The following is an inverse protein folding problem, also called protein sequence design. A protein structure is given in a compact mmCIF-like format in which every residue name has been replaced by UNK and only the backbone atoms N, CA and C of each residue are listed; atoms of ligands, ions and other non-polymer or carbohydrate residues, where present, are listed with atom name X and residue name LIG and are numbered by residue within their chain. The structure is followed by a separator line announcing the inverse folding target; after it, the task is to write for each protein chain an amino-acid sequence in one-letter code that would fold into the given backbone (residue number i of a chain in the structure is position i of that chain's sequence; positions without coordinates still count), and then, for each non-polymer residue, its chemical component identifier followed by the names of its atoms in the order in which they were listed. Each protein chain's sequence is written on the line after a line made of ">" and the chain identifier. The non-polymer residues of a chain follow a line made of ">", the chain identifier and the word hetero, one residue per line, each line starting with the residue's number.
data_IF_959615473705
#
_entry.id   IF_959615473705
#
_cell.length_a   1.000
_cell.length_b   1.000
_cell.length_c   1.000
_cell.angle_alpha   90.00
_cell.angle_beta   90.00
_cell.angle_gamma   90.00
#
_symmetry.space_group_name_H-M   'P 1'
#
loop_
_entity.id
_entity.type
_entity.pdbx_description
1 polymer ?
#
# COMPACT_ATOMS: atom_id res chain seq x y z
N UNK A 1 8.05 19.67 18.15
CA UNK A 1 8.34 19.11 17.09
C UNK A 1 7.50 18.50 16.25
N UNK A 2 7.46 18.84 15.20
CA UNK A 2 6.14 18.78 13.99
C UNK A 2 6.51 17.10 13.72
N UNK A 3 5.36 16.23 14.03
CA UNK A 3 5.87 14.91 13.82
C UNK A 3 5.66 14.65 12.29
N UNK A 4 6.71 14.45 12.12
CA UNK A 4 6.13 14.04 10.23
C UNK A 4 5.88 12.26 9.85
N UNK A 5 4.71 12.76 9.45
CA UNK A 5 3.87 11.22 8.94
C UNK A 5 4.39 10.80 7.99
N UNK A 6 4.25 9.34 7.47
CA UNK A 6 4.79 8.86 6.03
C UNK A 6 4.21 7.86 5.99
N UNK A 7 3.34 7.82 5.36
CA UNK A 7 2.29 6.75 5.32
C UNK A 7 2.70 5.86 4.16
N UNK A 8 2.66 4.70 3.99
CA UNK A 8 2.71 3.60 3.03
C UNK A 8 2.31 2.63 2.82
N UNK A 9 1.95 2.85 1.32
CA UNK A 9 0.54 2.01 0.87
C UNK A 9 0.78 1.16 -0.39
N UNK A 10 0.02 -0.11 -0.54
CA UNK A 10 0.38 -0.34 -1.32
C UNK A 10 -0.10 -0.45 -2.46
N UNK A 11 0.03 -0.64 -3.91
CA UNK A 11 -0.75 0.38 -4.86
C UNK A 11 -1.56 1.24 -5.19
N UNK A 12 -2.01 1.50 -5.91
CA UNK A 12 -2.70 2.76 -6.51
C UNK A 12 -4.27 2.66 -5.79
N UNK A 13 -4.71 1.52 -5.62
CA UNK A 13 -6.01 2.06 -5.32
C UNK A 13 -6.21 2.16 -3.79
N UNK A 14 -5.47 1.99 -3.20
CA UNK A 14 -5.54 2.32 -1.49
C UNK A 14 -4.89 3.57 -1.49
N UNK A 15 -3.51 4.35 -1.78
CA UNK A 15 -2.86 5.64 -2.75
C UNK A 15 -3.99 6.42 -2.62
N UNK A 16 -5.09 6.26 -3.96
CA UNK A 16 -5.77 7.26 -4.53
C UNK A 16 -6.99 7.82 -3.33
N UNK A 17 -7.56 6.56 -2.71
CA UNK A 17 -8.63 6.42 -1.67
C UNK A 17 -8.19 7.40 -0.66
N UNK A 18 -6.90 7.05 -0.36
CA UNK A 18 -5.88 8.17 1.15
C UNK A 18 -6.15 9.57 0.42
N UNK A 19 -5.92 9.84 -0.71
CA UNK A 19 -5.55 10.97 -1.11
C UNK A 19 -6.99 12.38 -1.21
N UNK A 20 -8.10 10.55 -1.83
CA UNK A 20 -9.41 11.45 -1.92
C UNK A 20 -10.55 11.74 -0.55
N UNK A 21 -9.36 10.92 0.80
CA UNK A 21 -10.30 11.27 2.25
C UNK A 21 -8.86 12.51 2.51
N UNK A 22 -8.48 13.36 1.95
CA UNK A 22 -7.61 14.12 2.51
C UNK A 22 -6.88 14.09 3.80
N UNK A 23 -6.19 12.78 3.92
CA UNK A 23 -5.21 12.09 4.71
C UNK A 23 -3.84 13.18 4.96
N UNK A 24 -3.74 14.18 5.91
CA UNK A 24 -2.43 14.97 5.94
C UNK A 24 -1.36 13.85 5.95
N UNK A 25 0.03 13.74 6.02
CA UNK A 25 0.92 13.29 5.75
C UNK A 25 1.49 13.23 4.05
N UNK A 26 3.19 12.62 4.12
CA UNK A 26 3.54 12.05 3.14
C UNK A 26 2.95 10.65 2.68
N UNK A 27 2.60 10.51 1.18
CA UNK A 27 2.01 9.17 0.96
C UNK A 27 3.66 8.86 -0.29
N UNK A 28 3.94 7.51 0.41
CA UNK A 28 4.49 6.32 -0.49
C UNK A 28 3.78 5.50 -1.02
N UNK A 29 3.74 5.21 -2.40
CA UNK A 29 3.62 4.32 -2.80
C UNK A 29 4.06 2.98 -3.48
N UNK A 30 4.10 2.04 -2.87
CA UNK A 30 4.87 0.55 -3.07
C UNK A 30 3.88 -0.23 -3.75
N UNK A 31 4.74 -0.41 -4.93
CA UNK A 31 4.20 -1.49 -6.10
C UNK A 31 4.71 -2.62 -5.27
N UNK A 32 3.82 -3.76 -5.26
CA UNK A 32 4.45 -5.41 -4.99
C UNK A 32 4.85 -5.55 -5.86
N UNK A 33 6.15 -5.88 -6.16
CA UNK A 33 6.73 -7.33 -6.78
C UNK A 33 5.52 -8.42 -6.18
N UNK A 34 4.79 -8.78 -7.44
CA UNK A 34 4.22 -10.29 -6.86
C UNK A 34 5.11 -11.27 -7.02
N UNK A 35 5.81 -11.05 -5.85
CA UNK A 35 6.93 -12.24 -5.55
C UNK A 35 5.53 -13.81 -5.10
N UNK A 36 5.09 -13.77 -6.01
CA UNK A 36 3.65 -15.25 -5.64
C UNK A 36 4.62 -15.76 -6.23
N UNK A 37 5.27 -16.84 -5.59
CA UNK A 37 5.38 -17.92 -6.54
C UNK A 37 4.42 -19.15 -6.34
N UNK A 38 4.31 -20.07 -7.34
CA UNK A 38 2.79 -20.44 -7.31
C UNK A 38 2.25 -20.89 -5.64
N UNK A 39 0.81 -20.65 -5.92
CA UNK A 39 0.08 -20.95 -4.46
C UNK A 39 -0.34 -22.25 -5.30
N UNK A 40 0.18 -22.84 -4.57
CA UNK A 40 -0.34 -24.40 -4.57
C UNK A 40 -1.31 -24.85 -3.78
N UNK A 41 -2.61 -24.92 -4.28
CA UNK A 41 -3.81 -24.90 -3.53
C UNK A 41 -3.77 -27.14 -3.28
N UNK A 42 -3.43 -27.40 -1.75
CA UNK A 42 -2.90 -28.71 -1.98
C UNK A 42 -4.83 -29.04 -1.64
N UNK A 43 -5.44 -29.34 -2.56
CA UNK A 43 -6.85 -30.13 -2.15
C UNK A 43 -6.85 -31.58 -2.59
N UNK A 44 -7.04 -32.13 -0.95
CA UNK A 44 -7.05 -33.76 -0.59
C UNK A 44 -8.49 -33.60 -0.91
#
# INVERSE_FOLDING_TARGET
>A
MKSSILHITNGNSLTDYLKELDIVGDILTWQEMLCEGPTISNIN
#
